data_IF_952908793057
#
_entry.id   IF_952908793057
#
_cell.length_a   1.000
_cell.length_b   1.000
_cell.length_c   1.000
_cell.angle_alpha   90.00
_cell.angle_beta   90.00
_cell.angle_gamma   90.00
#
_symmetry.space_group_name_H-M   'P 1'
#
loop_
_entity.id
_entity.type
_entity.pdbx_description
1 polymer ?
#
# COMPACT_ATOMS: atom_id res chain seq x y z
N UNK A 1 15.59 3.88 -16.45
CA UNK A 1 15.21 3.40 -15.11
C UNK A 1 14.41 2.20 -14.72
N UNK A 2 14.71 1.14 -14.26
CA UNK A 2 14.29 -0.20 -13.88
C UNK A 2 13.30 0.08 -12.45
N UNK A 3 12.83 -0.94 -12.31
CA UNK A 3 12.24 -1.04 -10.99
C UNK A 3 13.28 -1.62 -9.79
N UNK A 4 14.26 -2.54 -10.20
CA UNK A 4 15.14 -2.78 -9.35
C UNK A 4 16.12 -0.96 -8.94
N UNK A 5 16.43 -0.01 -9.86
CA UNK A 5 16.78 1.11 -9.99
C UNK A 5 15.94 1.83 -8.70
N UNK A 6 14.82 1.99 -8.94
CA UNK A 6 13.64 2.43 -8.10
C UNK A 6 13.78 2.25 -6.28
N UNK A 7 13.97 0.69 -6.51
CA UNK A 7 14.16 0.09 -5.19
C UNK A 7 15.29 0.51 -4.40
N UNK A 8 16.57 0.23 -4.86
CA UNK A 8 18.05 1.01 -4.88
C UNK A 8 17.71 2.52 -4.52
N UNK A 9 17.28 3.07 -4.96
CA UNK A 9 17.20 4.74 -4.56
C UNK A 9 16.29 4.80 -3.46
N UNK A 10 14.50 4.19 -3.47
CA UNK A 10 13.89 4.49 -2.04
C UNK A 10 14.72 3.85 -1.16
N UNK A 11 15.40 2.70 -1.08
CA UNK A 11 16.60 2.44 0.16
C UNK A 11 17.11 2.93 0.39
N UNK A 12 18.20 4.03 -0.38
CA UNK A 12 19.14 5.24 0.16
C UNK A 12 18.34 6.10 0.02
N UNK A 13 17.08 6.51 0.27
CA UNK A 13 16.78 8.07 0.54
C UNK A 13 15.96 7.96 2.44
N UNK A 14 15.72 5.99 2.59
CA UNK A 14 14.97 5.83 3.70
C UNK A 14 13.77 5.86 3.41
N UNK A 15 12.77 5.96 2.10
CA UNK A 15 11.72 6.08 1.80
C UNK A 15 11.02 4.33 2.66
N UNK A 16 11.84 3.43 2.04
CA UNK A 16 11.25 2.29 2.49
C UNK A 16 12.87 1.27 3.34
N UNK A 17 12.32 0.06 4.46
CA UNK A 17 13.40 -0.95 4.64
C UNK A 17 12.84 -2.23 4.30
N UNK A 18 13.88 -2.62 4.40
CA UNK A 18 13.99 -4.49 3.85
C UNK A 18 12.91 -5.05 5.38
N UNK A 19 11.94 -6.00 5.25
CA UNK A 19 11.71 -6.92 6.11
C UNK A 19 11.27 -7.97 5.71
N UNK A 20 11.02 -8.98 6.81
CA UNK A 20 10.60 -10.42 6.35
C UNK A 20 8.92 -10.55 6.16
N UNK A 21 9.26 -10.88 4.31
CA UNK A 21 7.69 -11.75 4.43
C UNK A 21 6.78 -12.28 5.17
N UNK A 22 6.01 -11.57 5.21
CA UNK A 22 4.27 -12.59 6.19
C UNK A 22 3.23 -12.36 5.00
N UNK A 23 3.57 -13.61 4.76
CA UNK A 23 1.90 -14.14 3.73
C UNK A 23 0.99 -13.94 4.61
N UNK A 24 0.25 -14.21 5.54
CA UNK A 24 -0.71 -14.03 6.55
C UNK A 24 -1.02 -12.17 6.32
N UNK A 25 0.18 -11.46 6.42
CA UNK A 25 -0.34 -10.02 6.59
C UNK A 25 -0.87 -9.42 5.05
N UNK A 26 0.21 -9.93 4.12
CA UNK A 26 -0.46 -9.77 2.65
C UNK A 26 -1.84 -10.32 2.17
N UNK A 27 -1.82 -11.62 2.60
CA UNK A 27 -3.37 -12.13 2.87
C UNK A 27 -4.66 -11.18 2.85
N UNK A 28 -4.35 -10.76 4.31
CA UNK A 28 -5.49 -9.68 5.18
C UNK A 28 -5.50 -8.46 4.57
N UNK A 29 -4.35 -7.93 3.99
CA UNK A 29 -4.42 -6.06 3.33
C UNK A 29 -5.35 -7.01 1.91
N UNK A 30 -4.76 -7.90 0.77
CA UNK A 30 -5.57 -8.06 0.09
C UNK A 30 -7.52 -8.25 0.37
N UNK A 31 -7.47 -9.17 1.31
CA UNK A 31 -8.94 -9.27 2.14
C UNK A 31 -9.66 -8.24 1.74
N UNK A 32 -8.54 -7.18 2.64
CA UNK A 32 -9.80 -5.95 3.16
C UNK A 32 -10.00 -5.06 2.25
N UNK A 33 -8.73 -5.12 1.09
CA UNK A 33 -8.59 -4.55 -0.36
C UNK A 33 -10.07 -4.89 -0.81
N UNK A 34 -10.28 -5.82 -1.15
CA UNK A 34 -11.67 -6.69 -2.07
C UNK A 34 -12.91 -5.78 -1.22
N UNK A 35 -12.95 -5.96 0.23
CA UNK A 35 -14.01 -5.72 0.86
C UNK A 35 -14.02 -3.87 0.48
N UNK A 36 -13.13 -3.22 1.02
CA UNK A 36 -12.81 -1.59 0.37
C UNK A 36 -13.40 -1.90 -1.28
N UNK A 37 -13.19 -2.25 -2.08
CA UNK A 37 -13.96 -2.26 -3.57
C UNK A 37 -15.60 -2.63 -3.67
N UNK A 38 -15.58 -3.13 -3.08
CA UNK A 38 -17.45 -4.04 -2.92
C UNK A 38 -17.85 -2.40 -1.97
N UNK A 39 -17.15 -1.81 -0.85
CA UNK A 39 -17.76 -0.29 -0.36
C UNK A 39 -18.22 0.43 -1.25
N UNK A 40 -16.79 1.13 -2.23
CA UNK A 40 -16.71 1.47 -3.22
C UNK A 40 -17.85 1.36 -4.39
N UNK A 41 -18.32 0.52 -4.53
CA UNK A 41 -19.55 -0.03 -5.54
C UNK A 41 -20.47 0.45 -4.80
N UNK A 42 -20.50 -0.35 -3.98
CA UNK A 42 -22.14 -0.03 -3.01
C UNK A 42 -22.24 1.74 -2.50
N UNK A 43 -21.15 2.48 -2.71
CA UNK A 43 -21.17 3.99 -2.82
C UNK A 43 -21.56 5.39 -4.06
N UNK A 44 -21.29 3.75 -5.45
CA UNK A 44 -21.06 4.44 -6.30
C UNK A 44 -22.02 6.00 -6.94
N UNK A 45 -23.74 5.99 -6.69
CA UNK A 45 -24.79 6.32 -7.05
C UNK A 45 -24.45 7.04 -5.41
N UNK A 46 -24.29 7.02 -4.12
CA UNK A 46 -24.58 7.68 -3.10
C UNK A 46 -23.80 8.77 -2.63
N UNK A 47 -22.68 8.83 -2.83
CA UNK A 47 -21.72 9.56 -2.47
C UNK A 47 -20.24 9.00 -3.31
N UNK A 48 -20.08 10.69 -4.08
CA UNK A 48 -18.88 10.57 -5.06
C UNK A 48 -17.53 10.01 -4.08
N UNK A 49 -17.35 11.13 -3.19
CA UNK A 49 -16.36 11.46 -2.33
C UNK A 49 -15.72 9.73 -1.74
N UNK A 50 -16.99 9.58 -0.69
CA UNK A 50 -16.53 8.29 -0.34
C UNK A 50 -16.68 7.05 -1.20
N UNK A 51 -16.99 7.37 -2.26
CA UNK A 51 -16.06 5.77 -3.54
C UNK A 51 -15.04 6.08 -3.81
N UNK A 52 -14.80 7.33 -4.07
CA UNK A 52 -13.08 7.40 -4.40
C UNK A 52 -12.49 7.13 -3.39
N UNK A 53 -12.52 7.87 -2.05
CA UNK A 53 -11.72 6.88 -0.63
C UNK A 53 -12.08 5.51 -0.38
N UNK A 54 -12.82 4.96 -0.77
CA UNK A 54 -12.41 3.46 -0.74
C UNK A 54 -12.10 3.04 -2.38
N UNK A 55 -11.91 3.39 -3.34
CA UNK A 55 -11.15 2.91 -4.09
C UNK A 55 -9.94 3.05 -4.15
N UNK A 56 -9.66 4.31 -3.83
CA UNK A 56 -8.18 4.27 -3.20
C UNK A 56 -7.79 3.61 -2.38
N UNK A 57 -8.14 3.83 -1.14
CA UNK A 57 -7.59 2.37 -0.16
C UNK A 57 -7.58 1.25 -0.51
N UNK A 58 -8.64 0.24 -1.34
CA UNK A 58 -8.32 -0.51 -2.04
C UNK A 58 -6.66 -0.78 -3.13
N UNK A 59 -6.27 0.15 -3.28
CA UNK A 59 -5.34 0.36 -4.62
C UNK A 59 -4.14 0.29 -3.74
N UNK A 60 -4.39 1.06 -2.73
CA UNK A 60 -3.12 1.52 -2.06
C UNK A 60 -3.03 0.09 -0.94
N UNK A 61 -3.86 -0.60 -0.50
CA UNK A 61 -3.15 -2.24 0.23
C UNK A 61 -2.82 -3.12 -0.51
N UNK A 62 -3.26 -3.08 -1.93
CA UNK A 62 -2.64 -3.75 -2.82
C UNK A 62 -1.28 -3.33 -3.37
N UNK A 63 -1.00 -2.28 -3.34
CA UNK A 63 0.52 -1.56 -3.78
C UNK A 63 1.27 -2.12 -2.50
N UNK A 64 0.83 -1.57 -1.26
CA UNK A 64 1.21 -2.46 -0.23
C UNK A 64 1.83 -3.75 -0.16
N UNK A 65 0.85 -4.69 -0.86
CA UNK A 65 0.83 -5.94 -0.66
C UNK A 65 2.58 -6.49 -1.07
N UNK A 66 1.65 -5.86 -2.70
CA UNK A 66 3.33 -5.91 -3.71
C UNK A 66 4.35 -5.69 -2.71
N UNK A 67 4.79 -4.18 -2.74
CA UNK A 67 6.00 -3.75 -1.75
C UNK A 67 6.09 -4.98 -0.60
N UNK A 68 5.13 -5.49 0.35
CA UNK A 68 5.13 -6.62 1.36
C UNK A 68 6.08 -8.17 0.50
N UNK A 69 5.41 -8.54 -0.43
CA UNK A 69 5.74 -9.52 -1.34
C UNK A 69 7.40 -9.44 -1.78
N UNK A 70 7.59 -8.33 -2.15
CA UNK A 70 9.37 -7.89 -2.60
C UNK A 70 9.96 -7.96 -1.55
N UNK A 71 9.83 -8.22 0.03
CA UNK A 71 10.41 -7.68 1.32
C UNK A 71 10.61 -6.57 1.88
N UNK A 72 10.11 -5.78 1.37
CA UNK A 72 10.19 -4.14 1.66
C UNK A 72 8.91 -3.53 2.37
N UNK A 73 9.23 -2.63 3.37
CA UNK A 73 7.95 -1.63 3.67
C UNK A 73 8.20 -0.45 3.69
N UNK A 74 6.96 0.58 3.99
CA UNK A 74 7.32 1.76 3.58
C UNK A 74 7.70 2.05 4.88
N UNK A 75 8.24 3.44 5.29
CA UNK A 75 9.29 3.95 6.51
C UNK A 75 7.85 5.12 6.17
N UNK A 76 7.08 4.64 7.99
CA UNK A 76 6.04 5.62 8.18
C UNK A 76 6.52 7.17 8.29
N UNK A 77 5.65 7.78 8.24
CA UNK A 77 5.79 9.49 7.93
C UNK A 77 6.17 10.14 9.46
N UNK A 78 5.69 9.39 10.44
CA UNK A 78 6.74 9.42 11.98
C UNK A 78 7.29 9.15 12.15
N UNK A 79 8.03 8.31 11.41
CA UNK A 79 9.48 7.59 11.80
C UNK A 79 10.52 8.68 10.79
N UNK A 80 10.31 9.07 9.97
CA UNK A 80 11.06 9.94 8.77
C UNK A 80 11.63 11.45 10.01
N UNK A 81 12.98 11.28 10.52
CA UNK A 81 13.21 12.00 11.35
C UNK A 81 13.03 13.44 10.73
N UNK A 82 12.46 14.27 11.09
CA UNK A 82 12.98 15.50 10.85
C UNK A 82 14.25 16.39 10.84
N UNK A 83 14.77 16.31 9.86
CA UNK A 83 16.08 17.06 9.74
C UNK A 83 15.73 18.83 9.54
#
# INVERSE_FOLDING_TARGET
MDYKDTVKIMLNQGLIKKQKVDFSHIEALLLRAQKDIIAAKANLKIDEEVTYNYAYLAMLRCGRSIVFMKGYRSVDASSIKQL
#
